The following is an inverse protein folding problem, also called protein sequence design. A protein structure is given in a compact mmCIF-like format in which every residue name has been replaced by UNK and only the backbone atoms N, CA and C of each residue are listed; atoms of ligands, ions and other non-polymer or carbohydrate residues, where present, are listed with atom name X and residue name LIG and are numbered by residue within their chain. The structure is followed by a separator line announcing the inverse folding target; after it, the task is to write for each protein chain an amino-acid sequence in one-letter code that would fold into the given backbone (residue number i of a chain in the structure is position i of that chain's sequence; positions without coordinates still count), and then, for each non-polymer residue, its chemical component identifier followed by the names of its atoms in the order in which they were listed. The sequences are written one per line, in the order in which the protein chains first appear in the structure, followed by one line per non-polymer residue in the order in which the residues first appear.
data_IF_660494095896
#
_entry.id   IF_660494095896
#
_cell.length_a   1.000
_cell.length_b   1.000
_cell.length_c   1.000
_cell.angle_alpha   90.00
_cell.angle_beta   90.00
_cell.angle_gamma   90.00
#
_symmetry.space_group_name_H-M   'P 1'
#
loop_
_entity.id
_entity.type
_entity.pdbx_description
1 polymer ?
#
# COMPACT_ATOMS: atom_id res chain seq x y z
N UNK A 1 -10.06 2.84 -9.73
CA UNK A 1 -9.05 3.96 -8.86
C UNK A 1 -9.57 3.13 -7.52
N UNK A 2 -7.92 3.15 -6.82
CA UNK A 2 -8.08 2.38 -5.99
C UNK A 2 -8.02 3.19 -4.65
N UNK A 3 -7.90 4.11 -4.40
CA UNK A 3 -7.66 4.82 -3.01
C UNK A 3 -8.33 6.23 -2.95
N UNK A 4 -10.14 6.22 -3.18
CA UNK A 4 -10.64 7.49 -3.63
C UNK A 4 -10.18 9.00 -2.41
N UNK A 5 -9.81 9.02 -1.48
CA UNK A 5 -8.95 10.34 -0.72
C UNK A 5 -8.26 10.73 -1.92
N UNK A 6 -7.66 10.31 -2.64
CA UNK A 6 -6.36 10.74 -3.77
C UNK A 6 -7.42 12.07 -4.89
N UNK A 7 -8.61 11.80 -4.81
CA UNK A 7 -9.99 12.90 -5.68
C UNK A 7 -9.73 14.34 -4.39
N UNK A 8 -9.65 14.10 -3.49
CA UNK A 8 -9.68 15.26 -2.61
C UNK A 8 -8.32 16.18 -2.43
N UNK A 9 -6.93 14.64 -1.67
CA UNK A 9 -5.64 15.27 -1.74
C UNK A 9 -4.72 14.40 -3.54
N UNK A 10 -4.34 15.27 -4.17
CA UNK A 10 -3.92 14.16 -4.70
C UNK A 10 -2.41 14.08 -4.53
N UNK A 11 -2.17 12.57 -5.46
CA UNK A 11 -0.92 12.46 -4.83
C UNK A 11 0.47 13.35 -5.30
N UNK A 12 0.23 14.39 -6.15
CA UNK A 12 1.28 15.67 -5.93
C UNK A 12 1.49 16.46 -4.80
N UNK A 13 -0.04 16.91 -4.30
CA UNK A 13 0.15 17.45 -3.22
C UNK A 13 0.15 16.88 -2.26
N UNK A 14 0.81 14.89 -2.03
CA UNK A 14 0.78 14.37 -1.08
C UNK A 14 2.33 14.30 -1.00
N UNK A 15 2.66 14.34 -1.96
CA UNK A 15 4.54 14.00 -2.60
C UNK A 15 5.05 15.37 -2.24
N UNK A 16 4.62 16.67 -2.31
CA UNK A 16 5.01 17.95 -1.90
C UNK A 16 4.72 18.20 -0.33
N UNK A 17 4.09 17.77 0.27
CA UNK A 17 3.87 17.88 1.95
C UNK A 17 4.91 16.38 2.36
N UNK A 18 5.09 15.44 1.84
CA UNK A 18 6.31 14.74 2.15
C UNK A 18 7.85 15.12 1.71
N UNK A 19 7.88 16.03 0.65
CA UNK A 19 9.37 16.56 1.05
C UNK A 19 9.60 17.52 1.30
N UNK A 20 8.41 18.41 2.00
CA UNK A 20 8.91 19.39 3.31
C UNK A 20 8.97 19.29 4.83
N UNK A 21 8.42 17.45 4.70
CA UNK A 21 8.87 17.23 6.16
C UNK A 21 10.14 17.35 6.66
N UNK A 22 9.99 18.28 8.16
CA UNK A 22 11.03 18.87 8.55
C UNK A 22 12.46 17.67 9.36
N UNK A 23 11.70 16.51 9.88
CA UNK A 23 12.87 15.79 10.14
C UNK A 23 13.15 14.63 8.69
N UNK A 24 13.19 15.12 7.75
CA UNK A 24 13.35 14.28 6.65
C UNK A 24 14.93 13.95 6.36
N UNK A 25 15.45 12.91 6.69
CA UNK A 25 16.73 12.20 6.71
C UNK A 25 16.79 10.57 6.20
N UNK A 26 18.02 10.47 5.87
CA UNK A 26 18.64 9.24 5.91
C UNK A 26 18.63 8.39 7.04
N UNK A 27 18.87 8.85 8.30
CA UNK A 27 17.99 8.02 9.06
C UNK A 27 16.34 8.25 9.66
N UNK A 28 15.80 8.97 9.50
CA UNK A 28 14.10 9.51 9.51
C UNK A 28 13.99 9.38 8.19
N UNK A 29 13.48 8.22 7.35
CA UNK A 29 13.12 7.83 6.12
C UNK A 29 11.45 7.95 6.22
N UNK A 30 10.87 8.35 5.64
CA UNK A 30 9.60 8.00 4.91
C UNK A 30 9.36 6.74 4.43
N UNK A 31 7.47 5.72 4.90
CA UNK A 31 7.89 4.31 4.77
C UNK A 31 6.76 4.40 3.88
N UNK A 32 6.60 4.33 2.86
CA UNK A 32 5.53 4.29 1.71
C UNK A 32 4.90 2.90 1.96
N UNK A 33 3.86 2.89 2.29
CA UNK A 33 3.22 1.50 2.11
C UNK A 33 2.52 1.10 0.58
N UNK A 34 2.52 0.16 0.09
CA UNK A 34 2.42 -0.25 -1.61
C UNK A 34 1.94 -1.94 -1.38
N UNK A 35 0.59 -1.78 -1.81
CA UNK A 35 -0.02 -2.78 -1.91
C UNK A 35 0.10 -3.43 -3.14
N UNK A 36 0.73 -4.77 -3.28
CA UNK A 36 0.94 -5.65 -4.75
C UNK A 36 -0.60 -6.24 -5.03
N UNK A 37 -1.18 -5.66 -6.11
CA UNK A 37 -2.54 -5.80 -6.69
C UNK A 37 -2.03 -6.55 -8.14
N UNK A 38 -2.50 -7.79 -8.46
CA UNK A 38 -2.20 -8.61 -9.65
C UNK A 38 -2.66 -7.86 -10.81
N UNK A 39 -1.97 -7.32 -11.82
CA UNK A 39 -2.33 -7.17 -12.95
C UNK A 39 -2.96 -5.45 -12.75
N UNK A 40 -2.57 -5.22 -12.04
CA UNK A 40 -3.32 -3.53 -11.47
C UNK A 40 -2.25 -2.57 -11.22
N UNK A 41 -1.35 -2.61 -10.71
CA UNK A 41 0.08 -1.84 -10.06
C UNK A 41 1.27 -2.89 -9.71
N UNK A 42 1.31 -4.00 -10.63
CA UNK A 42 2.40 -4.91 -9.87
C UNK A 42 3.64 -4.86 -11.12
N UNK A 43 3.41 -4.18 -12.22
CA UNK A 43 4.02 -4.18 -13.28
C UNK A 43 5.33 -3.57 -13.22
N UNK A 44 6.36 -4.27 -14.15
CA UNK A 44 8.13 -3.15 -14.00
C UNK A 44 7.93 -1.96 -14.07
N UNK A 45 6.54 -2.00 -15.28
CA UNK A 45 6.43 0.04 -15.14
C UNK A 45 6.16 0.78 -14.20
N UNK A 46 5.53 -0.03 -13.14
CA UNK A 46 4.53 0.30 -12.06
C UNK A 46 5.74 0.48 -10.80
N UNK A 47 6.42 -0.32 -11.24
CA UNK A 47 7.93 0.03 -10.19
C UNK A 47 8.70 1.23 -10.85
N UNK A 48 9.21 1.36 -11.89
CA UNK A 48 9.89 2.23 -12.54
C UNK A 48 9.00 3.96 -12.11
N UNK A 49 8.15 3.68 -12.51
CA UNK A 49 6.93 5.09 -12.59
C UNK A 49 7.10 5.41 -10.96
N UNK A 50 6.89 4.16 -10.02
CA UNK A 50 6.82 4.76 -8.29
C UNK A 50 8.24 5.49 -8.44
N UNK A 51 9.16 4.60 -8.30
CA UNK A 51 10.49 5.50 -8.28
C UNK A 51 10.90 6.64 -8.59
N UNK A 52 10.51 6.94 -10.24
CA UNK A 52 10.67 7.98 -10.73
C UNK A 52 9.37 9.58 -9.26
N UNK A 53 8.48 9.33 -9.35
CA UNK A 53 7.47 9.22 -8.55
C UNK A 53 8.34 10.07 -6.84
N UNK A 54 8.52 9.07 -6.63
CA UNK A 54 9.46 9.79 -4.90
C UNK A 54 11.10 9.55 -4.86
N UNK A 55 12.00 10.07 -5.97
CA UNK A 55 12.69 10.27 -6.42
C UNK A 55 13.57 11.70 -5.10
N UNK A 56 14.20 12.22 -4.65
CA UNK A 56 14.34 12.75 -3.91
C UNK A 56 13.91 13.07 -2.48
N UNK A 57 12.87 12.07 -2.16
CA UNK A 57 12.30 11.31 -0.91
C UNK A 57 13.27 10.57 -0.10
N UNK A 58 13.88 10.87 1.10
CA UNK A 58 14.20 9.86 1.92
C UNK A 58 13.07 8.56 2.05
N UNK A 59 13.19 7.74 1.75
CA UNK A 59 12.07 6.71 2.06
C UNK A 59 12.60 5.33 1.88
N UNK A 60 12.02 4.42 2.28
CA UNK A 60 11.64 3.06 1.83
C UNK A 60 9.88 2.61 1.47
N UNK A 61 10.31 1.54 1.10
CA UNK A 61 8.74 1.00 0.10
C UNK A 61 8.82 -0.12 0.80
N UNK A 62 7.17 -0.38 2.11
CA UNK A 62 6.97 -1.57 2.09
C UNK A 62 6.09 -2.43 1.25
N UNK A 63 6.53 -3.21 0.57
CA UNK A 63 5.81 -4.10 -0.13
C UNK A 63 4.66 -5.19 0.51
N UNK A 64 3.23 -5.03 0.10
CA UNK A 64 2.27 -5.50 0.82
C UNK A 64 1.80 -6.78 0.07
N UNK A 65 2.26 -7.80 0.15
CA UNK A 65 1.33 -9.17 -0.31
C UNK A 65 -0.28 -8.93 -0.20
N UNK A 66 -1.05 -8.69 -1.36
CA UNK A 66 -2.59 -8.05 -1.42
C UNK A 66 -3.12 -9.57 -0.40
N UNK A 67 -3.89 -9.21 0.98
CA UNK A 67 -4.59 -10.47 1.63
C UNK A 67 -6.19 -10.95 0.93
N UNK A 68 -6.55 -11.54 0.40
CA UNK A 68 -7.94 -11.36 -0.34
C UNK A 68 -8.66 -12.03 0.67
N UNK A 69 -10.28 -12.07 0.37
CA UNK A 69 -11.55 -11.77 1.06
C UNK A 69 -12.03 -12.87 0.28
N UNK A 70 -13.15 -13.27 0.75
CA UNK A 70 -14.38 -13.50 0.01
C UNK A 70 -15.30 -12.48 -0.77
N UNK A 71 -15.02 -12.65 -2.60
CA UNK A 71 -15.48 -11.59 -2.91
C UNK A 71 -14.80 -10.31 -3.89
N UNK A 72 -13.25 -10.36 -3.13
CA UNK A 72 -12.81 -9.04 -3.08
C UNK A 72 -12.26 -8.93 -4.67
N UNK A 73 -12.59 -7.72 -5.46
CA UNK A 73 -12.08 -7.85 -6.63
C UNK A 73 -10.65 -7.71 -7.36
N UNK A 74 -9.85 -7.99 -6.25
CA UNK A 74 -8.43 -7.81 -6.88
C UNK A 74 -7.62 -9.35 -6.10
N UNK A 75 -6.72 -9.45 -7.02
CA UNK A 75 -5.76 -10.74 -6.46
C UNK A 75 -4.34 -10.66 -5.84
N UNK A 76 -3.76 -11.70 -5.06
CA UNK A 76 -2.57 -11.38 -5.06
C UNK A 76 -1.31 -11.05 -5.96
N UNK A 77 -0.77 -10.36 -5.70
CA UNK A 77 0.53 -10.89 -7.38
C UNK A 77 1.26 -11.57 -6.51
N UNK A 78 1.88 -12.20 -7.96
CA UNK A 78 2.70 -13.68 -7.90
C UNK A 78 3.76 -13.70 -7.14
N UNK A 79 4.32 -14.41 -6.07
CA UNK A 79 6.19 -14.33 -5.41
C UNK A 79 6.72 -13.83 -6.12
N UNK A 80 7.20 -14.35 -7.45
CA UNK A 80 8.17 -13.90 -8.61
C UNK A 80 7.89 -12.29 -9.12
N UNK A 81 6.55 -12.30 -8.98
CA UNK A 81 6.06 -10.61 -9.43
C UNK A 81 6.75 -10.02 -8.50
N UNK A 82 5.92 -9.69 -7.50
CA UNK A 82 6.63 -8.99 -5.95
C UNK A 82 8.45 -9.14 -6.09
N UNK A 83 8.82 -9.85 -5.83
CA UNK A 83 10.30 -10.03 -6.18
C UNK A 83 10.74 -9.04 -6.91
N UNK A 84 10.61 -9.46 -8.05
CA UNK A 84 10.97 -8.67 -9.78
C UNK A 84 10.81 -7.01 -9.25
N UNK A 85 9.37 -6.69 -8.68
CA UNK A 85 9.05 -5.55 -8.66
C UNK A 85 10.14 -4.82 -7.21
N UNK A 86 10.10 -5.68 -6.46
CA UNK A 86 11.32 -4.87 -5.54
C UNK A 86 12.36 -4.88 -5.94
N UNK A 87 13.34 -5.86 -6.82
CA UNK A 87 14.88 -5.71 -7.27
C UNK A 87 15.13 -4.25 -8.14
N UNK A 88 13.74 -4.12 -8.69
CA UNK A 88 13.99 -2.51 -9.66
C UNK A 88 14.12 -1.04 -8.61
N UNK A 89 13.37 -1.95 -7.16
CA UNK A 89 13.00 -0.44 -6.37
C UNK A 89 13.94 -0.26 -5.78
N UNK A 90 14.90 -1.38 -5.21
CA UNK A 90 16.21 -1.67 -4.62
C UNK A 90 17.26 -0.77 -5.30
N UNK A 91 16.81 -1.51 -6.81
CA UNK A 91 18.28 -0.97 -7.64
C UNK A 91 17.89 0.64 -7.26
N UNK A 92 17.21 1.31 -7.89
CA UNK A 92 17.22 2.57 -7.64
C UNK A 92 17.45 3.03 -5.89
N UNK A 93 18.30 2.61 -5.31
CA UNK A 93 18.58 2.99 -3.90
C UNK A 93 17.66 2.89 -2.68
N UNK A 94 16.26 2.74 -3.39
CA UNK A 94 15.25 2.42 -2.17
C UNK A 94 14.85 0.80 -1.54
N UNK A 95 15.23 0.71 -0.09
CA UNK A 95 14.86 -0.26 0.32
C UNK A 95 13.37 -0.87 0.09
N UNK A 96 13.12 -1.94 0.11
CA UNK A 96 11.79 -2.14 -0.27
C UNK A 96 11.36 -4.11 -0.02
N UNK A 97 11.66 -3.65 1.40
CA UNK A 97 11.19 -5.33 2.09
C UNK A 97 9.29 -5.33 1.75
N UNK A 98 9.92 -6.71 1.63
CA UNK A 98 8.36 -7.55 1.43
C UNK A 98 7.54 -7.79 2.43
N UNK A 99 6.20 -7.41 2.80
CA UNK A 99 5.82 -7.70 4.56
C UNK A 99 5.46 -8.96 4.27
N UNK A 100 5.72 -9.78 5.57
CA UNK A 100 5.18 -10.91 5.53
C UNK A 100 4.00 -10.89 6.28
N UNK A 101 2.96 -11.74 5.91
CA UNK A 101 1.77 -11.99 6.37
C UNK A 101 1.52 -12.26 7.98
N UNK A 102 0.89 -11.92 8.85
CA UNK A 102 0.22 -12.44 9.81
C UNK A 102 -1.33 -12.74 9.95
N UNK A 103 -1.42 -13.26 10.62
CA UNK A 103 -2.95 -13.78 10.83
C UNK A 103 -4.04 -13.73 9.71
N UNK A 104 -3.31 -14.47 8.35
CA UNK A 104 -4.23 -14.89 7.18
C UNK A 104 -5.28 -15.89 7.85
N UNK A 105 -4.54 -16.92 8.19
CA UNK A 105 -5.06 -18.06 8.57
C UNK A 105 -6.47 -17.96 9.52
N UNK A 106 -6.23 -16.98 9.97
CA UNK A 106 -7.90 -16.06 11.33
C UNK A 106 -8.06 -15.01 10.83
N UNK A 107 -8.29 -14.83 9.12
CA UNK A 107 -9.02 -13.56 8.65
C UNK A 107 -8.77 -12.30 9.60
N UNK A 108 -7.31 -11.50 10.14
CA UNK A 108 -6.80 -11.01 10.97
C UNK A 108 -5.75 -10.02 10.28
N UNK A 109 -5.49 -10.47 9.22
CA UNK A 109 -4.24 -9.93 8.28
C UNK A 109 -4.96 -8.07 7.42
N UNK A 110 -3.79 -7.01 7.58
CA UNK A 110 -4.30 -5.80 7.28
C UNK A 110 -5.24 -6.01 6.01
N UNK A 111 -6.07 -5.48 6.27
CA UNK A 111 -7.07 -4.76 5.20
C UNK A 111 -8.44 -6.26 5.70
N UNK A 112 -8.18 -7.01 6.18
CA UNK A 112 -9.51 -8.61 6.26
C UNK A 112 -9.97 -8.22 7.95
N UNK A 113 -9.91 -7.47 8.93
CA UNK A 113 -10.48 -6.78 10.26
C UNK A 113 -11.88 -6.21 9.90
N UNK A 114 -13.15 -6.53 8.75
CA UNK A 114 -14.46 -5.98 8.99
C UNK A 114 -14.69 -6.24 10.20
N UNK A 115 -15.29 -5.42 11.47
CA UNK A 115 -16.15 -5.89 11.81
C UNK A 115 -17.54 -6.12 11.62
N UNK A 116 -18.08 -7.61 12.56
CA UNK A 116 -19.24 -7.99 12.23
C UNK A 116 -20.37 -7.34 13.15
N UNK A 117 -19.95 -6.10 13.33
CA UNK A 117 -20.78 -5.63 14.02
C UNK A 117 -22.02 -4.23 12.82
N UNK A 118 -23.17 -5.17 12.74
CA UNK A 118 -24.25 -4.09 11.97
C UNK A 118 -24.15 -3.11 12.89
N UNK A 119 -24.26 -2.10 12.36
CA UNK A 119 -24.44 -0.61 13.04
C UNK A 119 -25.88 -0.50 12.54
N UNK A 120 -26.83 -1.30 13.58
CA UNK A 120 -28.07 -1.45 13.76
C UNK A 120 -27.99 0.38 14.27
N UNK A 121 -29.23 1.38 13.27
CA UNK A 121 -29.28 2.60 13.64
C UNK A 121 -30.34 2.61 14.79
N UNK A 122 -30.11 3.73 15.23
CA UNK A 122 -30.92 3.89 16.59
C UNK A 122 -32.41 3.92 16.26
N UNK A 123 -32.52 4.46 15.40
CA UNK A 123 -33.91 4.44 15.16
C UNK A 123 -35.11 3.03 14.84
N UNK A 124 -34.40 1.65 15.06
CA UNK A 124 -35.04 0.71 14.45
C UNK A 124 -35.55 0.05 15.53
N UNK A 125 -34.85 0.23 16.68
CA UNK A 125 -35.30 -0.36 18.10
C UNK A 125 -36.52 -0.01 18.75
N UNK A 126 -36.89 1.59 18.43
CA UNK A 126 -37.74 2.08 19.14
C UNK A 126 -39.15 1.44 18.51
N UNK A 127 -40.11 0.87 18.53
CA UNK A 127 -41.30 0.17 17.88
C UNK A 127 -41.27 -0.68 18.55
#
# INVERSE_FOLDING_TARGET
QLVPINRKWNIAALLDACRAYPRLSNSERITFEYVMLKGVNDSDADARRLVKLIAGIPAKINLIPFNPWPGAPYERSDPDRIEAFGRIVNRAGYASPVRTPRGEDIMAACGQLKSASERVRRATVAR
#
